data_IF_665701553504
#
_entry.id   IF_665701553504
#
_cell.length_a   1.000
_cell.length_b   1.000
_cell.length_c   1.000
_cell.angle_alpha   90.00
_cell.angle_beta   90.00
_cell.angle_gamma   90.00
#
_symmetry.space_group_name_H-M   'P 1'
#
loop_
_entity.id
_entity.type
_entity.pdbx_description
1 polymer ?
#
# COMPACT_ATOMS: atom_id res chain seq x y z
N UNK A 1 -16.79 14.60 1.40
CA UNK A 1 -16.97 15.74 0.49
C UNK A 1 -16.74 15.48 -1.28
N UNK A 2 -15.78 14.98 -1.59
CA UNK A 2 -15.67 14.41 -2.87
C UNK A 2 -16.46 13.33 -3.53
N UNK A 3 -16.58 12.31 -2.65
CA UNK A 3 -17.54 11.28 -2.90
C UNK A 3 -19.07 11.37 -3.08
N UNK A 4 -19.49 11.67 -1.83
CA UNK A 4 -20.47 12.65 -2.27
C UNK A 4 -20.67 13.68 -3.38
N UNK A 5 -19.92 14.43 -2.91
CA UNK A 5 -20.09 15.62 -4.73
C UNK A 5 -20.51 14.71 -5.73
N UNK A 6 -19.53 13.77 -5.76
CA UNK A 6 -19.70 12.70 -7.68
C UNK A 6 -20.78 12.02 -7.57
N UNK A 7 -21.72 11.72 -6.18
CA UNK A 7 -22.87 10.67 -6.71
C UNK A 7 -23.85 11.94 -6.36
N UNK A 8 -23.78 12.88 -6.20
CA UNK A 8 -25.02 13.67 -6.48
C UNK A 8 -24.71 14.90 -7.61
N UNK A 9 -23.80 14.95 -7.95
CA UNK A 9 -23.84 15.95 -9.41
C UNK A 9 -23.65 15.17 -10.61
N UNK A 10 -24.12 14.01 -10.87
CA UNK A 10 -24.52 13.53 -12.17
C UNK A 10 -22.94 13.39 -12.93
N UNK A 11 -21.94 13.76 -12.46
CA UNK A 11 -20.78 13.53 -12.97
C UNK A 11 -19.85 12.37 -13.54
N UNK A 12 -19.92 11.80 -12.68
CA UNK A 12 -19.74 10.03 -13.12
C UNK A 12 -21.22 9.09 -13.22
N UNK A 13 -21.45 8.34 -14.47
CA UNK A 13 -22.19 8.03 -14.75
C UNK A 13 -22.04 6.53 -13.60
N UNK A 14 -23.14 6.40 -12.97
CA UNK A 14 -23.11 5.28 -11.54
C UNK A 14 -24.46 4.91 -11.57
N UNK A 15 -24.39 3.33 -11.68
CA UNK A 15 -25.88 2.50 -11.62
C UNK A 15 -26.31 2.81 -10.36
N UNK A 16 -26.02 3.55 -8.83
CA UNK A 16 -26.25 4.36 -8.18
C UNK A 16 -26.23 5.75 -7.78
N UNK A 17 -26.27 5.99 -8.77
CA UNK A 17 -26.42 7.99 -8.62
C UNK A 17 -28.17 8.15 -8.73
N UNK A 18 -28.61 8.00 -7.48
CA UNK A 18 -30.00 7.75 -7.12
C UNK A 18 -31.06 9.44 -7.29
N UNK A 19 -30.01 10.17 -7.47
CA UNK A 19 -30.77 11.75 -7.72
C UNK A 19 -29.87 12.63 -8.34
N UNK A 20 -30.09 13.09 -9.49
CA UNK A 20 -28.93 14.25 -9.43
C UNK A 20 -29.84 15.49 -8.36
N UNK A 21 -29.19 16.20 -7.41
CA UNK A 21 -30.21 16.95 -6.64
C UNK A 21 -28.94 18.42 -6.63
N UNK A 22 -29.40 19.21 -6.67
CA UNK A 22 -29.34 20.99 -6.59
C UNK A 22 -28.07 20.99 -5.25
N UNK A 23 -28.01 20.21 -4.52
CA UNK A 23 -26.85 20.44 -3.54
C UNK A 23 -25.31 20.37 -4.59
N UNK A 24 -25.34 19.38 -5.69
CA UNK A 24 -24.23 19.42 -6.30
C UNK A 24 -22.95 20.48 -5.97
N UNK A 25 -23.28 21.36 -6.30
CA UNK A 25 -22.42 22.78 -6.22
C UNK A 25 -22.07 23.39 -4.61
N UNK A 26 -23.06 23.06 -3.70
CA UNK A 26 -22.50 23.24 -2.04
C UNK A 26 -21.33 22.13 -2.30
N UNK A 27 -21.10 21.43 -2.25
CA UNK A 27 -20.59 20.35 -1.93
C UNK A 27 -19.33 20.82 -2.69
N UNK A 28 -19.25 21.33 -3.97
CA UNK A 28 -17.79 21.75 -4.80
C UNK A 28 -17.56 22.54 -4.53
N UNK A 29 -18.00 23.84 -4.27
CA UNK A 29 -17.57 24.93 -3.32
C UNK A 29 -17.06 24.63 -2.12
N UNK A 30 -17.34 23.78 -0.34
CA UNK A 30 -16.99 23.24 0.11
C UNK A 30 -15.70 22.67 0.03
N UNK A 31 -15.27 21.61 -0.99
CA UNK A 31 -14.09 20.83 -1.82
C UNK A 31 -13.33 21.98 -1.68
N UNK A 32 -13.43 22.84 -2.59
CA UNK A 32 -12.83 23.79 -2.91
C UNK A 32 -12.17 24.45 -2.05
N UNK A 33 -13.00 24.83 -1.34
CA UNK A 33 -12.54 25.82 0.22
C UNK A 33 -11.67 24.36 0.98
N UNK A 34 -11.67 23.61 1.34
CA UNK A 34 -11.10 22.71 2.00
C UNK A 34 -10.03 22.48 1.60
N UNK A 35 -10.06 22.62 0.25
CA UNK A 35 -8.67 22.36 -0.41
C UNK A 35 -7.51 23.60 -0.45
N UNK A 36 -8.73 24.40 -0.94
CA UNK A 36 -7.53 25.92 -0.88
C UNK A 36 -7.08 25.83 1.05
N UNK A 37 -7.73 26.13 1.71
CA UNK A 37 -7.37 25.89 2.84
C UNK A 37 -6.08 25.08 3.31
N UNK A 38 -6.22 23.66 2.92
CA UNK A 38 -5.24 22.89 3.17
C UNK A 38 -4.39 23.51 2.57
N UNK A 39 -4.23 23.86 1.46
CA UNK A 39 -2.98 24.05 0.68
C UNK A 39 -2.35 25.28 1.27
N UNK A 40 -3.01 26.56 1.38
CA UNK A 40 -2.77 27.62 2.55
C UNK A 40 -1.86 27.22 3.41
N UNK A 41 -2.55 26.51 4.18
CA UNK A 41 -2.41 26.19 5.77
C UNK A 41 -0.52 24.79 5.25
N UNK A 42 -0.74 24.86 4.32
CA UNK A 42 0.72 23.70 3.95
C UNK A 42 1.32 24.31 3.82
N UNK A 43 1.31 25.42 3.05
CA UNK A 43 2.54 26.49 2.59
C UNK A 43 3.00 27.29 3.84
N UNK A 44 2.16 28.26 4.74
CA UNK A 44 2.23 28.78 5.68
C UNK A 44 3.04 28.00 6.60
N UNK A 45 2.72 26.77 6.76
CA UNK A 45 3.73 26.04 7.87
C UNK A 45 4.59 25.09 7.17
N UNK A 46 5.31 25.25 5.98
CA UNK A 46 6.19 24.92 5.30
C UNK A 46 6.88 25.57 6.05
N UNK A 47 7.89 26.27 6.52
CA UNK A 47 9.39 26.95 7.52
C UNK A 47 9.13 26.01 8.78
N UNK A 48 8.31 25.77 9.48
CA UNK A 48 8.32 24.62 10.49
C UNK A 48 8.34 23.37 10.45
N UNK A 49 8.15 22.75 8.63
CA UNK A 49 8.20 21.32 7.97
C UNK A 49 10.04 21.09 7.55
N UNK A 50 10.51 21.04 8.79
CA UNK A 50 12.29 20.69 8.80
C UNK A 50 12.38 19.48 9.21
N UNK A 51 13.16 18.60 7.97
CA UNK A 51 13.42 17.20 8.48
C UNK A 51 14.40 17.03 9.61
N UNK A 52 14.72 16.49 10.81
CA UNK A 52 15.58 17.01 11.45
C UNK A 52 16.57 15.31 11.36
N UNK A 53 16.02 14.44 9.97
CA UNK A 53 16.83 13.36 9.76
C UNK A 53 17.41 13.18 8.98
N UNK A 54 18.83 13.25 8.58
CA UNK A 54 19.48 12.63 7.20
C UNK A 54 19.77 11.12 7.12
N UNK A 55 19.25 10.33 5.89
CA UNK A 55 19.09 8.71 5.64
C UNK A 55 20.41 8.53 5.92
N UNK A 56 20.82 8.12 7.06
CA UNK A 56 21.81 6.89 7.10
C UNK A 56 22.03 5.39 6.28
N UNK A 57 21.13 4.98 5.55
CA UNK A 57 21.07 4.38 4.57
C UNK A 57 20.08 3.95 2.77
N UNK A 58 20.25 3.88 2.09
CA UNK A 58 19.33 4.07 1.07
C UNK A 58 18.70 2.58 1.27
N UNK A 59 18.95 1.36 1.49
CA UNK A 59 18.65 0.06 2.04
C UNK A 59 18.29 0.16 3.93
N UNK A 60 16.84 0.78 4.26
CA UNK A 60 16.74 0.48 4.94
C UNK A 60 15.15 0.37 5.77
N UNK A 61 14.38 0.48 6.05
CA UNK A 61 13.00 0.00 6.45
C UNK A 61 12.71 1.65 6.41
N UNK A 62 13.30 2.63 7.07
CA UNK A 62 12.98 3.97 6.35
C UNK A 62 12.49 4.89 5.23
N UNK A 63 13.55 4.32 4.28
CA UNK A 63 13.14 4.75 3.17
C UNK A 63 12.30 3.78 2.11
N UNK A 64 12.05 2.67 2.12
CA UNK A 64 10.56 1.47 2.20
C UNK A 64 9.85 2.07 2.66
N UNK A 65 9.00 2.89 3.88
CA UNK A 65 8.41 3.19 4.13
C UNK A 65 7.77 4.30 3.71
N UNK A 66 8.89 5.15 3.35
CA UNK A 66 8.46 6.86 2.23
C UNK A 66 8.31 6.32 0.61
N UNK A 67 9.05 5.18 -0.08
CA UNK A 67 8.73 4.83 -1.41
C UNK A 67 7.05 4.37 -1.44
N UNK A 68 6.76 3.37 -0.16
CA UNK A 68 5.37 2.75 -0.41
C UNK A 68 4.58 4.18 -0.15
N UNK A 69 4.83 4.55 0.81
CA UNK A 69 4.28 6.39 0.67
C UNK A 69 3.98 6.94 -0.74
N UNK A 70 5.05 6.96 -1.58
CA UNK A 70 4.79 7.37 -2.95
C UNK A 70 4.04 7.13 -3.63
N UNK A 71 4.04 5.53 -3.86
CA UNK A 71 3.29 4.45 -4.82
C UNK A 71 1.93 4.65 -4.18
N UNK A 72 1.57 4.84 -3.11
CA UNK A 72 0.60 4.93 -2.46
C UNK A 72 -0.45 6.26 -2.85
N UNK A 73 0.38 7.64 -3.20
CA UNK A 73 0.29 8.92 -3.32
C UNK A 73 0.22 8.60 -5.28
N UNK A 74 0.77 8.02 -5.85
CA UNK A 74 0.77 7.46 -7.05
C UNK A 74 -0.67 7.12 -8.25
N UNK A 75 -0.96 5.56 -6.98
CA UNK A 75 -2.14 4.81 -7.01
C UNK A 75 -3.46 5.88 -6.88
N UNK A 76 -3.30 6.46 -6.00
CA UNK A 76 -4.17 7.59 -4.99
C UNK A 76 -4.65 8.47 -6.59
N UNK A 77 -3.37 9.62 -7.46
CA UNK A 77 -3.95 10.37 -8.07
C UNK A 77 -4.02 9.65 -9.57
N UNK A 78 -3.56 8.79 -10.00
CA UNK A 78 -3.72 7.64 -10.83
C UNK A 78 -5.23 7.29 -10.98
N UNK A 79 -6.03 6.63 -9.79
CA UNK A 79 -7.53 6.76 -9.78
C UNK A 79 -8.01 7.52 -9.27
N UNK A 80 -8.29 9.22 -8.63
CA UNK A 80 -8.67 10.31 -8.93
C UNK A 80 -8.67 10.58 -10.64
N UNK A 81 -7.22 10.57 -11.20
CA UNK A 81 -7.15 11.06 -12.44
C UNK A 81 -8.51 10.14 -13.55
N UNK A 82 -8.33 8.81 -13.56
CA UNK A 82 -9.01 7.98 -14.14
C UNK A 82 -10.62 8.56 -13.99
N UNK A 83 -10.97 8.46 -12.37
CA UNK A 83 -12.21 8.64 -12.24
C UNK A 83 -12.91 10.42 -12.63
N UNK A 84 -12.02 11.17 -12.30
CA UNK A 84 -12.15 12.71 -13.20
C UNK A 84 -12.05 12.42 -14.83
N UNK A 85 -11.46 11.49 -15.36
CA UNK A 85 -11.33 11.63 -16.83
C UNK A 85 -12.04 12.45 -17.84
N UNK A 86 -13.59 11.60 -17.44
CA UNK A 86 -15.07 11.98 -18.29
C UNK A 86 -15.37 13.60 -17.74
N UNK A 87 -15.14 14.15 -16.68
CA UNK A 87 -15.15 15.55 -16.51
C UNK A 87 -14.61 16.20 -17.54
N UNK A 88 -13.01 15.82 -17.25
CA UNK A 88 -12.40 16.75 -18.48
C UNK A 88 -12.23 16.52 -19.96
N UNK A 89 -12.55 15.15 -20.10
CA UNK A 89 -12.85 15.28 -21.76
C UNK A 89 -14.10 15.41 -22.28
N UNK A 90 -15.53 16.06 -21.40
CA UNK A 90 -16.42 16.54 -21.28
C UNK A 90 -15.78 18.34 -21.78
N UNK A 91 -15.26 18.66 -20.63
CA UNK A 91 -14.80 20.39 -20.88
C UNK A 91 -13.91 20.44 -21.91
N UNK A 92 -13.13 19.93 -22.38
CA UNK A 92 -11.89 20.41 -23.14
C UNK A 92 -12.39 19.49 -24.72
N UNK A 93 -13.39 18.52 -24.68
CA UNK A 93 -13.23 17.45 -25.93
C UNK A 93 -15.14 17.71 -26.38
N UNK A 94 -15.84 18.29 -25.39
CA UNK A 94 -17.32 17.83 -25.14
C UNK A 94 -17.98 16.34 -25.89
N UNK A 95 -17.23 15.79 -25.06
CA UNK A 95 -17.22 14.21 -25.71
C UNK A 95 -16.79 13.42 -23.77
N UNK A 96 -17.71 12.33 -23.45
CA UNK A 96 -17.85 11.96 -22.41
C UNK A 96 -16.84 10.80 -22.71
N UNK A 97 -15.93 10.38 -22.45
CA UNK A 97 -14.93 9.44 -22.50
C UNK A 97 -14.70 8.52 -20.45
N UNK A 98 -15.33 7.59 -20.84
CA UNK A 98 -15.23 7.33 -19.50
C UNK A 98 -13.81 5.96 -19.68
N UNK A 99 -13.52 5.52 -18.40
CA UNK A 99 -12.60 4.81 -18.01
C UNK A 99 -12.77 3.64 -17.40
N UNK A 100 -12.42 2.87 -18.30
CA UNK A 100 -12.35 1.36 -17.83
C UNK A 100 -11.53 0.55 -16.66
N UNK A 101 -12.38 -0.83 -16.60
CA UNK A 101 -11.26 -1.85 -15.31
C UNK A 101 -9.93 -2.01 -16.32
N UNK A 102 -9.74 -1.94 -17.62
CA UNK A 102 -8.29 -2.35 -18.39
C UNK A 102 -7.06 -1.39 -17.72
N UNK A 103 -7.68 -0.11 -17.79
CA UNK A 103 -6.96 0.91 -17.62
C UNK A 103 -6.40 1.09 -16.39
N UNK A 104 -7.01 0.41 -15.35
CA UNK A 104 -6.85 0.45 -14.19
C UNK A 104 -5.82 -0.81 -14.00
N UNK A 105 -6.24 -1.73 -14.79
CA UNK A 105 -5.14 -3.16 -14.68
C UNK A 105 -3.90 -2.57 -14.86
N UNK A 106 -3.21 -2.44 -16.10
CA UNK A 106 -2.46 -1.94 -16.60
C UNK A 106 -1.80 -1.20 -15.90
N UNK A 107 -2.10 -0.06 -15.41
CA UNK A 107 -1.31 1.26 -14.57
C UNK A 107 -1.47 0.62 -13.17
N UNK A 108 -2.91 1.12 -12.50
CA UNK A 108 -2.77 0.56 -10.85
C UNK A 108 -2.43 -0.89 -10.54
N UNK A 109 -2.47 -1.91 -11.62
CA UNK A 109 -2.12 -3.32 -11.34
C UNK A 109 -0.58 -3.36 -10.85
N UNK A 110 0.44 -3.02 -12.07
CA UNK A 110 1.64 -3.10 -11.71
C UNK A 110 2.11 -2.21 -10.23
N UNK A 111 1.67 -1.33 -9.81
CA UNK A 111 1.71 -0.29 -8.90
C UNK A 111 1.22 -1.24 -7.12
N UNK A 112 0.58 -1.61 -7.63
CA UNK A 112 -0.03 -2.87 -6.96
C UNK A 112 0.93 -3.37 -6.33
N UNK A 113 1.31 -4.46 -6.99
CA UNK A 113 2.27 -5.30 -7.26
C UNK A 113 3.66 -4.46 -6.60
N UNK A 114 4.11 -3.47 -6.55
CA UNK A 114 5.42 -2.77 -6.31
C UNK A 114 5.25 -2.48 -4.79
N UNK A 115 3.84 -1.88 -4.19
CA UNK A 115 3.38 -1.35 -3.06
C UNK A 115 3.65 -2.98 -2.37
N UNK A 116 3.12 -3.77 -2.52
CA UNK A 116 2.88 -5.36 -1.68
C UNK A 116 4.31 -5.92 -1.63
N UNK A 117 5.27 -5.68 -2.81
CA UNK A 117 6.57 -6.26 -2.53
C UNK A 117 7.40 -5.33 -1.77
N UNK A 118 6.92 -3.70 -1.32
CA UNK A 118 7.95 -3.25 -0.83
C UNK A 118 7.58 -3.15 0.88
N UNK A 119 6.14 -3.50 1.06
CA UNK A 119 5.54 -3.62 2.20
C UNK A 119 6.39 -5.29 2.58
N UNK A 120 6.48 -6.12 1.75
CA UNK A 120 7.43 -7.44 2.05
C UNK A 120 8.86 -7.31 2.36
N UNK A 121 9.29 -6.10 1.75
CA UNK A 121 11.02 -5.93 1.85
C UNK A 121 11.01 -4.70 3.17
N UNK A 122 10.18 -4.16 3.86
CA UNK A 122 10.13 -3.57 4.81
C UNK A 122 9.61 -4.31 6.00
N UNK A 123 9.06 -5.53 5.74
CA UNK A 123 9.00 -5.97 7.35
C UNK A 123 10.21 -6.80 7.38
N UNK A 124 11.23 -7.23 6.74
CA UNK A 124 12.69 -8.20 6.65
C UNK A 124 13.15 -7.22 7.22
N UNK A 125 13.24 -5.79 6.74
CA UNK A 125 14.83 -5.24 6.66
C UNK A 125 14.42 -4.39 8.11
N UNK A 126 15.68 -4.24 8.94
CA UNK A 126 16.00 -3.54 10.12
C UNK A 126 15.95 -2.15 10.12
N UNK A 127 15.65 -1.46 11.28
CA UNK A 127 15.72 0.03 11.50
C UNK A 127 16.69 0.80 11.18
N UNK A 128 18.05 -0.16 11.02
CA UNK A 128 19.31 0.55 11.28
C UNK A 128 20.18 -0.07 9.81
N UNK A 129 21.17 0.12 9.74
CA UNK A 129 22.30 -0.39 8.42
C UNK A 129 22.51 -1.57 9.36
N UNK A 130 22.15 -2.57 7.67
CA UNK A 130 22.42 -3.93 8.20
C UNK A 130 23.70 -4.11 7.35
N UNK A 131 24.34 -5.05 7.98
CA UNK A 131 25.35 -5.98 7.34
C UNK A 131 25.23 -6.40 6.33
N UNK A 132 25.58 -6.41 5.02
CA UNK A 132 25.11 -7.35 4.11
C UNK A 132 24.98 -9.15 3.82
N UNK A 133 25.50 -9.78 4.95
CA UNK A 133 25.74 -10.87 5.19
C UNK A 133 24.23 -11.45 5.79
N UNK A 134 24.01 -10.37 6.75
CA UNK A 134 22.61 -10.92 7.45
C UNK A 134 21.59 -9.92 6.83
N UNK A 135 21.22 -9.74 5.41
CA UNK A 135 20.52 -9.36 4.68
C UNK A 135 20.02 -10.11 3.83
N UNK A 136 21.36 -10.96 3.39
CA UNK A 136 21.33 -12.17 2.39
C UNK A 136 20.39 -13.55 3.52
N UNK A 137 20.73 -13.53 4.31
CA UNK A 137 20.63 -14.48 5.59
C UNK A 137 19.19 -14.47 5.68
N UNK A 138 18.64 -13.22 6.04
CA UNK A 138 17.08 -13.13 6.07
C UNK A 138 16.52 -13.02 4.76
N UNK A 139 16.90 -12.78 3.35
CA UNK A 139 15.99 -12.47 2.44
C UNK A 139 16.24 -14.15 1.56
N UNK A 140 16.66 -14.92 1.75
CA UNK A 140 17.08 -16.51 1.21
C UNK A 140 15.96 -16.95 1.52
N UNK A 141 15.35 -17.43 2.60
CA UNK A 141 14.23 -18.45 3.07
C UNK A 141 13.06 -18.09 1.97
N UNK A 142 12.46 -16.52 2.75
CA UNK A 142 11.41 -15.73 1.66
C UNK A 142 11.95 -16.04 0.30
N UNK A 143 12.76 -15.62 -0.24
CA UNK A 143 12.86 -15.47 -1.72
C UNK A 143 12.68 -17.15 -2.45
N UNK A 144 13.53 -18.10 -1.36
CA UNK A 144 13.35 -19.28 -2.33
C UNK A 144 11.70 -19.50 -2.02
N UNK A 145 11.32 -19.68 -0.79
CA UNK A 145 9.93 -20.18 -0.79
C UNK A 145 8.97 -19.23 -1.70
N UNK A 146 8.82 -18.17 -2.00
CA UNK A 146 7.88 -17.27 -2.99
C UNK A 146 8.78 -18.25 -4.28
N UNK A 147 9.59 -18.60 -4.93
CA UNK A 147 10.06 -18.75 -5.64
C UNK A 147 9.41 -20.19 -6.40
N UNK A 148 9.77 -20.76 -5.44
CA UNK A 148 9.22 -22.52 -5.48
C UNK A 148 7.72 -22.37 -5.54
N UNK A 149 6.64 -21.60 -4.94
CA UNK A 149 5.43 -21.42 -4.83
C UNK A 149 5.13 -21.30 -5.99
N UNK A 150 5.59 -19.77 -6.74
CA UNK A 150 5.44 -18.86 -8.16
C UNK A 150 5.54 -20.24 -9.24
N UNK A 151 6.91 -20.95 -9.31
CA UNK A 151 7.06 -21.82 -9.96
C UNK A 151 5.89 -22.77 -10.02
N UNK A 152 5.65 -23.46 -8.76
CA UNK A 152 4.35 -24.28 -8.71
C UNK A 152 2.71 -24.05 -9.44
N UNK A 153 3.13 -22.56 -8.92
CA UNK A 153 1.80 -22.35 -10.24
C UNK A 153 1.84 -22.29 -11.24
N UNK A 154 2.88 -21.86 -11.83
CA UNK A 154 2.81 -21.61 -13.22
C UNK A 154 2.77 -22.97 -13.66
N UNK A 155 3.62 -24.22 -13.06
CA UNK A 155 3.53 -25.25 -13.99
C UNK A 155 1.96 -25.83 -13.44
N UNK A 156 0.95 -25.61 -12.31
CA UNK A 156 -0.18 -26.02 -12.58
C UNK A 156 -0.85 -25.12 -13.74
N UNK A 157 -0.83 -24.11 -14.29
CA UNK A 157 -1.23 -23.56 -15.56
C UNK A 157 -1.48 -22.01 -15.25
N UNK A 158 -1.00 -21.56 -14.15
CA UNK A 158 -1.02 -19.69 -14.72
C UNK A 158 -0.35 -19.35 -15.36
N UNK A 159 -0.40 -18.80 -16.55
CA UNK A 159 0.11 -18.21 -17.37
C UNK A 159 0.53 -16.85 -17.53
N UNK A 160 -0.50 -15.93 -17.19
CA UNK A 160 -0.52 -14.88 -17.34
C UNK A 160 0.51 -14.11 -16.17
N UNK A 161 1.31 -13.13 -16.78
CA UNK A 161 2.79 -12.60 -16.06
C UNK A 161 2.14 -11.72 -14.44
N UNK A 162 1.07 -11.13 -14.84
CA UNK A 162 0.49 -9.84 -13.88
C UNK A 162 0.12 -10.94 -12.61
N UNK A 163 -0.79 -11.64 -13.05
CA UNK A 163 -0.86 -12.93 -11.88
C UNK A 163 -0.17 -13.26 -11.16
N UNK A 164 0.98 -14.05 -11.90
CA UNK A 164 2.12 -14.64 -11.27
C UNK A 164 2.84 -13.43 -10.79
N UNK A 165 2.96 -12.19 -11.10
CA UNK A 165 3.77 -11.03 -10.05
C UNK A 165 2.96 -10.91 -9.11
N UNK A 166 1.84 -10.61 -8.89
CA UNK A 166 0.72 -10.55 -7.66
C UNK A 166 0.56 -11.48 -6.94
N UNK A 167 0.69 -12.72 -6.78
CA UNK A 167 0.61 -14.02 -6.34
C UNK A 167 2.53 -14.40 -5.61
N UNK A 168 3.18 -14.18 -6.46
CA UNK A 168 4.35 -14.02 -5.58
C UNK A 168 4.71 -12.90 -4.74
N UNK A 169 4.15 -11.87 -4.73
CA UNK A 169 3.86 -10.30 -4.16
C UNK A 169 3.46 -10.96 -3.06
N UNK A 170 2.31 -11.42 -2.95
CA UNK A 170 1.12 -12.19 -1.76
C UNK A 170 1.94 -13.03 -1.17
N UNK A 171 2.84 -14.05 -1.64
CA UNK A 171 3.14 -15.19 -0.98
C UNK A 171 4.42 -14.76 -0.02
N UNK A 172 5.03 -13.87 -1.01
CA UNK A 172 6.29 -12.89 -0.21
C UNK A 172 5.56 -12.40 1.27
N UNK A 173 4.47 -11.17 1.07
CA UNK A 173 4.37 -10.81 2.54
C UNK A 173 3.90 -11.75 3.61
N UNK A 174 2.92 -13.08 2.94
CA UNK A 174 2.53 -14.17 3.96
C UNK A 174 3.99 -14.91 4.24
N UNK A 175 4.80 -15.52 3.32
CA UNK A 175 6.28 -15.82 3.96
C UNK A 175 6.77 -14.80 5.20
N UNK A 176 7.15 -13.53 4.56
CA UNK A 176 7.88 -12.68 5.42
C UNK A 176 7.54 -12.53 6.99
N UNK A 177 5.68 -12.19 7.00
CA UNK A 177 5.35 -12.09 8.12
C UNK A 177 5.25 -13.32 8.99
N UNK A 178 5.20 -14.17 8.59
CA UNK A 178 5.23 -15.69 8.78
C UNK A 178 6.42 -16.37 9.83
N UNK A 179 7.57 -16.05 9.15
CA UNK A 179 8.72 -15.84 9.47
C UNK A 179 9.54 -15.13 10.97
N UNK A 180 8.81 -13.86 10.36
CA UNK A 180 9.04 -12.98 11.75
C UNK A 180 7.85 -13.34 12.69
N UNK A 181 6.99 -13.88 12.89
CA UNK A 181 6.30 -14.66 13.86
C UNK A 181 6.95 -15.62 14.46
N UNK A 182 7.49 -16.57 13.47
CA UNK A 182 7.91 -17.89 14.11
C UNK A 182 9.41 -17.51 14.50
N UNK A 183 10.20 -16.12 14.55
CA UNK A 183 11.64 -15.72 15.25
C UNK A 183 11.47 -14.74 16.39
N UNK A 184 10.38 -14.25 16.76
CA UNK A 184 9.27 -13.88 17.95
C UNK A 184 9.13 -14.46 18.67
N UNK A 185 8.10 -15.97 18.14
CA UNK A 185 7.76 -16.98 19.32
C UNK A 185 9.17 -17.43 19.59
N UNK A 186 10.07 -17.64 18.56
CA UNK A 186 11.57 -18.19 19.02
C UNK A 186 11.82 -17.94 20.05
N UNK A 187 12.57 -16.78 20.17
CA UNK A 187 12.87 -15.82 20.79
C UNK A 187 12.56 -15.51 22.51
N UNK A 188 11.19 -15.68 22.48
CA UNK A 188 10.58 -15.61 23.71
C UNK A 188 10.58 -17.16 24.22
N UNK A 189 10.22 -17.95 23.26
CA UNK A 189 10.40 -19.47 24.22
C UNK A 189 11.86 -19.63 24.68
N UNK A 190 13.08 -19.41 24.17
CA UNK A 190 14.05 -19.75 24.60
C UNK A 190 14.38 -18.66 25.58
N UNK A 191 14.13 -17.25 25.91
CA UNK A 191 14.24 -16.73 27.37
C UNK A 191 13.37 -17.42 28.19
N UNK A 192 12.40 -17.45 27.88
CA UNK A 192 11.60 -18.00 29.15
C UNK A 192 11.29 -19.08 29.41
N UNK A 193 11.53 -20.09 28.75
CA UNK A 193 11.38 -21.76 28.73
C UNK A 193 9.79 -22.01 28.41
N UNK A 194 8.87 -21.02 28.62
CA UNK A 194 7.39 -21.11 28.26
C UNK A 194 6.93 -22.17 27.34
N UNK A 195 5.32 -22.38 26.99
CA UNK A 195 5.13 -23.24 26.05
C UNK A 195 4.91 -22.47 24.50
N UNK A 196 5.40 -23.06 23.58
CA UNK A 196 4.94 -22.48 22.31
C UNK A 196 3.63 -21.95 21.84
N UNK A 197 2.57 -22.12 22.26
CA UNK A 197 1.14 -21.42 22.23
C UNK A 197 1.29 -20.10 23.22
N UNK A 198 2.03 -20.33 24.55
CA UNK A 198 1.94 -19.34 25.44
C UNK A 198 3.00 -17.96 25.18
N UNK A 199 4.10 -18.59 24.08
CA UNK A 199 5.12 -17.37 23.45
C UNK A 199 4.41 -17.07 22.41
N UNK A 200 4.24 -17.48 22.24
CA UNK A 200 3.21 -16.48 20.41
C UNK A 200 1.95 -15.73 21.31
N UNK A 201 1.04 -16.49 22.14
CA UNK A 201 0.42 -15.08 22.81
C UNK A 201 0.68 -14.13 23.57
N UNK A 202 2.21 -14.32 24.02
CA UNK A 202 2.55 -13.46 24.67
C UNK A 202 3.72 -12.25 24.08
N UNK A 203 3.58 -12.65 22.91
CA UNK A 203 4.30 -11.76 21.68
C UNK A 203 3.40 -10.36 21.27
N UNK A 204 2.07 -10.53 21.27
CA UNK A 204 1.34 -9.57 21.08
C UNK A 204 1.30 -8.61 22.15
N UNK A 205 1.19 -9.17 23.51
CA UNK A 205 1.33 -8.17 25.04
C UNK A 205 2.95 -7.61 25.00
N UNK A 206 3.71 -8.04 24.19
CA UNK A 206 5.21 -7.67 24.34
C UNK A 206 5.28 -6.36 23.35
N UNK A 207 4.92 -6.28 22.21
CA UNK A 207 5.28 -5.61 21.29
C UNK A 207 3.96 -5.17 20.37
N UNK A 208 2.76 -4.64 21.19
CA UNK A 208 1.44 -5.05 20.13
C UNK A 208 1.43 -4.39 19.02
N UNK A 209 2.32 -3.07 18.77
CA UNK A 209 2.48 -1.84 17.45
C UNK A 209 3.42 -3.00 16.62
N UNK A 210 4.16 -3.61 16.50
CA UNK A 210 4.72 -4.54 15.69
C UNK A 210 3.95 -5.57 15.04
N UNK A 211 3.60 -6.39 15.98
CA UNK A 211 2.77 -7.74 15.41
C UNK A 211 1.26 -7.40 14.91
N UNK A 212 0.77 -6.47 15.86
CA UNK A 212 -0.40 -6.10 15.35
C UNK A 212 -0.05 -5.94 13.54
N UNK A 213 0.52 -4.83 13.32
CA UNK A 213 1.16 -4.25 12.14
C UNK A 213 1.08 -5.19 11.15
N UNK A 214 2.05 -6.17 11.33
CA UNK A 214 1.93 -7.52 10.98
C UNK A 214 0.85 -8.04 10.26
N UNK A 215 -0.03 -8.29 11.47
CA UNK A 215 -1.42 -9.12 11.13
C UNK A 215 -2.08 -7.98 10.11
N UNK A 216 -2.44 -6.78 9.87
CA UNK A 216 -3.07 -5.62 9.20
C UNK A 216 -2.33 -5.85 7.91
N UNK A 217 -1.29 -6.08 7.98
CA UNK A 217 -0.27 -6.50 6.53
C UNK A 217 -1.03 -7.75 5.60
N UNK A 218 -1.52 -8.94 6.04
CA UNK A 218 -1.51 -10.20 5.64
C UNK A 218 -3.09 -10.32 5.30
N UNK A 219 -4.12 -9.52 5.52
CA UNK A 219 -5.64 -9.08 5.07
C UNK A 219 -5.58 -8.16 4.37
#
# INVERSE_FOLDING_TARGET
VFGTFNVRSGLVASVHSFAQSEVGPYFLVLLGAVVVASIVLMVWRLPRMHADYEFESLVSRETGLILNTYVMVAIALVVLGGTLFPVFSELFRNVRITVGPPFYDDVVGPLLIIMVTLISVGTILPWRKAAPGLLRRRFTLPLALTALVTIALAVLGIRDPFALAGLAAATLVLVASAREYALGTRAIHAARRSSWPGAFGSMFNRDPRRYGGYLVHIG
#
